data_IF_550983308189
#
_entry.id   IF_550983308189
#
_cell.length_a   1.000
_cell.length_b   1.000
_cell.length_c   1.000
_cell.angle_alpha   90.00
_cell.angle_beta   90.00
_cell.angle_gamma   90.00
#
_symmetry.space_group_name_H-M   'P 1'
#
loop_
_entity.id
_entity.type
_entity.pdbx_description
1 polymer ?
#
# COMPACT_ATOMS: atom_id res chain seq x y z
N UNK A 1 -0.84 2.51 3.50
CA UNK A 1 0.98 2.42 3.96
C UNK A 1 0.42 2.24 5.60
N UNK A 2 1.84 2.46 5.94
CA UNK A 2 2.26 2.28 7.87
C UNK A 2 1.29 1.34 8.55
N UNK A 3 0.49 0.42 8.17
CA UNK A 3 -0.31 -0.54 8.48
C UNK A 3 0.27 -1.65 8.93
N UNK A 4 1.66 -1.66 8.81
CA UNK A 4 2.32 -3.30 9.47
C UNK A 4 3.01 -4.09 8.26
N UNK A 5 2.47 -4.21 7.05
CA UNK A 5 2.62 -5.21 5.98
C UNK A 5 3.85 -5.58 6.47
N UNK A 6 4.95 -5.52 5.74
CA UNK A 6 6.69 -5.46 5.95
C UNK A 6 6.67 -6.33 7.82
N UNK A 7 6.32 -5.77 8.74
CA UNK A 7 6.07 -6.36 9.55
C UNK A 7 5.58 -7.86 10.16
N UNK A 8 4.33 -7.51 9.29
CA UNK A 8 3.43 -9.06 9.26
C UNK A 8 4.44 -10.21 8.50
N UNK A 9 5.06 -9.46 7.50
CA UNK A 9 5.69 -10.66 6.37
C UNK A 9 6.74 -11.04 7.31
N UNK A 10 7.61 -10.38 7.40
CA UNK A 10 9.21 -10.43 7.80
C UNK A 10 9.40 -10.93 9.20
N UNK A 11 8.31 -10.01 10.20
CA UNK A 11 8.81 -10.61 11.53
C UNK A 11 7.38 -11.79 11.74
N UNK A 12 6.59 -11.87 12.04
CA UNK A 12 5.25 -12.69 12.48
C UNK A 12 5.29 -13.54 11.42
N UNK A 13 5.12 -13.50 9.74
CA UNK A 13 4.75 -14.91 8.86
C UNK A 13 6.47 -15.78 9.28
N UNK A 14 7.42 -14.61 9.28
CA UNK A 14 8.87 -15.45 9.29
C UNK A 14 9.15 -15.89 10.44
N UNK A 15 8.50 -15.73 11.61
CA UNK A 15 8.50 -16.41 13.29
C UNK A 15 7.50 -17.78 12.88
N UNK A 16 6.62 -17.57 12.38
CA UNK A 16 5.85 -18.33 12.41
C UNK A 16 6.21 -19.89 11.53
N UNK A 17 6.81 -19.78 10.69
CA UNK A 17 7.71 -20.46 9.42
C UNK A 17 8.91 -20.90 10.40
N UNK A 18 9.67 -20.38 10.93
CA UNK A 18 10.78 -21.30 11.97
C UNK A 18 10.07 -21.71 12.88
N UNK A 19 9.25 -21.26 13.44
CA UNK A 19 8.44 -22.14 14.48
C UNK A 19 7.49 -24.08 13.94
N UNK A 20 6.88 -23.62 12.62
CA UNK A 20 6.34 -24.74 11.83
C UNK A 20 7.67 -25.68 11.48
N UNK A 21 9.07 -25.03 11.76
CA UNK A 21 10.66 -26.45 11.97
C UNK A 21 11.03 -26.02 10.22
N UNK A 22 10.39 -24.45 9.60
CA UNK A 22 11.02 -24.13 8.00
C UNK A 22 12.74 -23.36 8.84
N UNK A 23 13.89 -24.33 7.97
CA UNK A 23 15.07 -23.48 8.08
C UNK A 23 15.23 -22.11 7.45
N UNK A 24 16.42 -21.58 8.47
CA UNK A 24 16.10 -19.86 8.31
C UNK A 24 16.81 -19.25 6.79
N UNK A 25 17.76 -20.15 6.49
CA UNK A 25 18.22 -20.30 4.70
C UNK A 25 16.96 -20.72 3.69
N UNK A 26 15.90 -21.06 4.00
CA UNK A 26 14.86 -21.59 3.30
C UNK A 26 13.91 -20.50 3.15
N UNK A 27 14.25 -19.10 4.07
CA UNK A 27 13.64 -18.09 3.76
C UNK A 27 14.05 -17.01 3.21
N UNK A 28 13.99 -16.46 2.09
CA UNK A 28 14.42 -15.81 1.55
C UNK A 28 13.81 -13.98 1.30
N UNK A 29 14.92 -13.02 1.82
CA UNK A 29 14.12 -11.71 2.19
C UNK A 29 14.82 -10.36 1.15
N UNK A 30 13.72 -9.85 0.37
CA UNK A 30 14.08 -8.82 -0.24
C UNK A 30 13.68 -7.60 -0.09
N UNK A 31 14.40 -6.14 0.53
CA UNK A 31 13.82 -4.97 0.64
C UNK A 31 14.35 -4.03 -0.44
N UNK A 32 13.03 -3.92 -1.38
CA UNK A 32 13.81 -3.19 -2.70
C UNK A 32 14.07 -1.60 -2.79
N UNK A 33 13.56 -1.15 -0.81
CA UNK A 33 13.63 0.23 -1.10
C UNK A 33 15.23 0.18 0.07
N UNK A 34 15.76 -1.05 0.35
CA UNK A 34 17.18 -0.64 0.76
C UNK A 34 17.83 -0.63 -0.14
N UNK A 35 19.41 -0.36 0.30
CA UNK A 35 19.98 -0.20 -0.64
C UNK A 35 21.40 -1.39 -0.55
N UNK A 36 20.89 -1.93 0.03
CA UNK A 36 21.68 -3.66 -0.19
C UNK A 36 21.11 -4.50 -1.00
N UNK A 37 19.56 -4.42 -1.36
CA UNK A 37 18.82 -4.96 -1.87
C UNK A 37 18.79 -4.46 -3.31
N UNK A 38 19.76 -3.27 -3.78
CA UNK A 38 19.66 -2.54 -4.94
C UNK A 38 19.55 -2.84 -6.19
N UNK A 39 20.47 -4.27 -6.21
CA UNK A 39 20.77 -5.07 -6.93
C UNK A 39 19.55 -5.72 -7.97
N UNK A 40 18.49 -6.11 -6.53
CA UNK A 40 17.43 -7.24 -6.28
C UNK A 40 16.34 -5.89 -7.16
N UNK A 41 16.19 -4.82 -7.42
CA UNK A 41 14.84 -3.81 -8.25
C UNK A 41 15.31 -4.62 -9.90
N UNK A 42 16.79 -4.84 -10.39
CA UNK A 42 16.27 -5.58 -11.62
C UNK A 42 15.81 -7.33 -11.80
N UNK A 43 14.52 -7.09 -11.98
CA UNK A 43 13.48 -8.49 -11.98
C UNK A 43 14.64 -9.64 -12.70
N UNK A 44 15.73 -9.17 -13.71
CA UNK A 44 16.68 -10.47 -13.99
C UNK A 44 17.44 -10.73 -12.98
N UNK A 45 17.75 -10.07 -12.41
CA UNK A 45 19.08 -10.74 -11.26
C UNK A 45 18.54 -10.90 -9.96
N UNK A 46 17.12 -10.94 -10.20
CA UNK A 46 16.25 -11.23 -8.84
C UNK A 46 15.92 -13.08 -8.96
N UNK A 47 15.13 -12.83 -10.16
CA UNK A 47 15.15 -14.31 -10.89
C UNK A 47 16.45 -15.48 -11.40
N UNK A 48 17.09 -14.99 -11.37
CA UNK A 48 18.53 -15.66 -11.60
C UNK A 48 18.64 -16.29 -10.21
N UNK A 49 18.67 -14.94 -9.45
CA UNK A 49 19.51 -15.26 -7.76
C UNK A 49 19.03 -16.35 -7.04
N UNK A 50 17.66 -16.29 -7.36
CA UNK A 50 16.30 -17.03 -6.41
C UNK A 50 16.64 -18.60 -7.10
N UNK A 51 16.13 -18.64 -8.52
CA UNK A 51 16.33 -19.51 -9.20
C UNK A 51 17.61 -20.70 -8.74
N UNK A 52 18.78 -19.74 -8.69
CA UNK A 52 19.99 -20.74 -8.24
C UNK A 52 19.86 -21.48 -7.16
N UNK A 53 18.99 -20.75 -6.21
CA UNK A 53 19.39 -21.41 -4.82
C UNK A 53 18.03 -22.28 -4.58
N UNK A 54 16.89 -22.02 -5.25
CA UNK A 54 15.64 -23.14 -5.45
C UNK A 54 15.38 -24.35 -6.44
N UNK A 55 16.01 -24.25 -7.54
CA UNK A 55 15.74 -24.95 -8.50
C UNK A 55 16.83 -26.41 -8.30
N UNK A 56 17.90 -26.24 -7.42
CA UNK A 56 18.52 -27.45 -7.28
C UNK A 56 18.40 -28.20 -5.70
N UNK A 57 17.39 -27.49 -4.96
CA UNK A 57 16.74 -28.50 -3.72
C UNK A 57 15.42 -29.24 -4.06
N UNK A 58 15.15 -30.07 -3.57
CA UNK A 58 13.98 -30.57 -3.11
C UNK A 58 12.72 -30.09 -1.96
N UNK A 59 13.72 -29.01 -1.34
CA UNK A 59 13.64 -28.44 -0.22
C UNK A 59 12.25 -27.22 -0.53
N UNK A 60 11.18 -27.25 0.76
CA UNK A 60 10.37 -25.70 0.40
C UNK A 60 11.01 -24.35 1.30
N UNK A 61 10.95 -23.51 -0.14
CA UNK A 61 11.22 -22.32 -0.14
C UNK A 61 10.42 -21.16 -0.13
N UNK A 62 10.39 -19.97 0.74
CA UNK A 62 9.45 -19.32 0.42
C UNK A 62 10.08 -17.59 0.36
N UNK A 63 10.02 -17.10 -0.84
CA UNK A 63 10.14 -15.57 -1.40
C UNK A 63 9.40 -14.18 -0.16
N UNK A 64 9.92 -13.72 -0.07
CA UNK A 64 9.45 -12.52 0.50
C UNK A 64 9.93 -11.54 0.30
N UNK A 65 9.43 -10.74 -0.85
CA UNK A 65 9.63 -9.25 -1.78
C UNK A 65 8.82 -8.08 -0.99
N UNK A 66 9.66 -7.31 -0.44
CA UNK A 66 8.81 -5.77 -0.11
C UNK A 66 9.16 -4.97 -1.15
N UNK A 67 8.05 -3.92 -0.95
CA UNK A 67 8.17 -3.00 -1.62
C UNK A 67 8.34 -3.08 -3.35
N UNK A 68 7.50 -4.28 -3.91
CA UNK A 68 7.62 -4.20 -5.08
C UNK A 68 7.68 -3.29 -6.04
N UNK A 69 7.38 -2.06 -5.88
CA UNK A 69 6.95 -0.64 -6.62
C UNK A 69 8.35 -0.43 -7.25
N UNK A 70 9.28 -0.58 -6.19
CA UNK A 70 10.81 0.13 -6.40
C UNK A 70 11.26 -1.09 -7.47
N UNK A 71 11.15 -1.89 -7.98
CA UNK A 71 11.71 -2.76 -9.10
C UNK A 71 11.70 -1.70 -10.35
N UNK A 72 12.84 -1.82 -10.97
CA UNK A 72 13.31 -1.53 -12.65
C UNK A 72 12.31 -2.38 -13.28
N UNK A 73 11.86 -1.42 -14.57
CA UNK A 73 12.15 -2.13 -15.59
C UNK A 73 13.33 -2.24 -16.76
N UNK A 74 13.41 -3.63 -17.08
CA UNK A 74 14.72 -3.52 -17.87
C UNK A 74 14.63 -3.83 -19.17
N UNK A 75 15.85 -3.32 -20.45
CA UNK A 75 15.15 -4.14 -21.60
C UNK A 75 15.51 -5.38 -21.58
N UNK A 76 14.78 -6.13 -22.76
CA UNK A 76 14.70 -7.29 -23.06
C UNK A 76 16.14 -7.92 -23.98
N UNK A 77 16.61 -8.95 -23.01
CA UNK A 77 18.01 -8.53 -23.67
C UNK A 77 17.83 -9.55 -25.10
N UNK A 78 17.02 -10.22 -25.46
CA UNK A 78 16.45 -10.76 -26.26
C UNK A 78 16.02 -9.81 -27.62
N UNK A 79 15.57 -9.19 -27.26
CA UNK A 79 14.68 -7.87 -28.19
C UNK A 79 14.57 -6.70 -27.37
N UNK A 80 15.69 -5.96 -27.52
CA UNK A 80 15.92 -4.83 -26.61
C UNK A 80 15.13 -3.53 -27.40
N UNK A 81 14.40 -3.71 -28.23
CA UNK A 81 13.39 -2.31 -29.27
C UNK A 81 12.02 -2.68 -28.48
N UNK A 82 11.66 -4.54 -28.04
CA UNK A 82 10.55 -4.67 -27.48
C UNK A 82 10.11 -4.54 -26.19
N UNK A 83 9.17 -5.15 -25.47
CA UNK A 83 8.39 -4.64 -24.55
C UNK A 83 9.44 -5.21 -23.52
N UNK A 84 9.70 -4.38 -22.80
CA UNK A 84 10.73 -4.14 -21.39
C UNK A 84 10.17 -5.87 -20.14
N UNK A 85 11.01 -5.90 -19.79
CA UNK A 85 11.13 -6.97 -18.70
C UNK A 85 10.62 -5.94 -17.41
N UNK A 86 9.54 -7.28 -16.67
CA UNK A 86 8.95 -6.20 -15.47
C UNK A 86 9.33 -7.45 -14.57
N UNK A 87 8.82 -6.90 -12.70
CA UNK A 87 9.10 -7.52 -11.97
C UNK A 87 7.97 -8.81 -12.19
N UNK A 88 6.52 -8.38 -13.02
CA UNK A 88 6.01 -9.03 -12.84
C UNK A 88 6.08 -10.60 -13.89
N UNK A 89 7.13 -10.39 -14.94
CA UNK A 89 8.15 -11.52 -15.83
C UNK A 89 8.59 -12.49 -14.88
N UNK A 90 9.50 -11.55 -14.35
CA UNK A 90 10.45 -12.17 -13.20
C UNK A 90 9.41 -13.51 -12.03
N UNK A 91 8.53 -12.76 -11.37
CA UNK A 91 7.47 -13.58 -10.68
C UNK A 91 6.74 -14.50 -11.26
N UNK A 92 6.20 -14.57 -12.72
CA UNK A 92 5.54 -15.53 -13.13
C UNK A 92 6.46 -16.81 -13.58
N UNK A 93 7.53 -16.42 -14.47
CA UNK A 93 8.71 -16.94 -14.24
C UNK A 93 8.95 -18.36 -12.94
N UNK A 94 8.83 -17.35 -11.96
CA UNK A 94 9.78 -18.21 -10.61
C UNK A 94 8.36 -18.94 -10.08
N UNK A 95 7.28 -18.29 -10.56
CA UNK A 95 5.74 -19.05 -9.81
C UNK A 95 5.69 -20.65 -10.57
N UNK A 96 6.83 -20.96 -11.48
CA UNK A 96 6.64 -22.12 -12.22
C UNK A 96 7.27 -23.57 -11.26
N UNK A 97 8.19 -22.91 -10.19
CA UNK A 97 9.13 -23.44 -9.27
C UNK A 97 8.23 -24.04 -8.06
N UNK A 98 7.83 -25.34 -8.24
CA UNK A 98 7.19 -26.20 -7.25
C UNK A 98 6.95 -26.34 -6.10
N UNK A 99 8.00 -25.37 -5.85
CA UNK A 99 8.72 -25.73 -4.37
C UNK A 99 9.08 -24.45 -4.21
N UNK A 100 8.44 -23.22 -4.46
CA UNK A 100 8.74 -21.92 -3.69
C UNK A 100 7.29 -21.58 -3.61
N UNK A 101 6.98 -20.84 -2.78
CA UNK A 101 5.78 -19.81 -1.87
C UNK A 101 6.27 -18.13 -2.23
N UNK A 102 5.61 -17.63 -3.20
CA UNK A 102 6.40 -16.25 -3.39
C UNK A 102 5.00 -15.21 -2.55
N UNK A 103 5.69 -14.18 -1.59
CA UNK A 103 4.60 -13.20 -1.04
C UNK A 103 5.49 -11.60 -1.40
N UNK A 104 5.02 -10.92 -1.59
CA UNK A 104 4.85 -9.80 -2.04
C UNK A 104 4.67 -8.95 -1.49
N UNK A 105 4.94 -7.85 -0.77
CA UNK A 105 4.24 -6.29 -0.25
C UNK A 105 4.42 -5.30 -1.57
N UNK A 106 3.59 -4.36 -1.16
CA UNK A 106 3.83 -3.06 -1.71
C UNK A 106 2.85 -1.70 -1.41
N UNK A 107 2.70 -0.44 -1.47
CA UNK A 107 2.52 0.38 -0.60
C UNK A 107 1.43 1.41 -1.83
N UNK A 108 1.57 0.37 -3.02
CA UNK A 108 0.76 1.20 -4.19
C UNK A 108 -0.40 0.78 -4.93
N UNK A 109 -1.56 1.58 -4.86
CA UNK A 109 -2.81 0.52 -5.10
C UNK A 109 -2.69 0.70 -6.79
N UNK A 110 -1.88 0.54 -7.74
CA UNK A 110 -1.34 0.32 -9.12
C UNK A 110 -1.17 -0.95 -8.49
N UNK A 111 -0.48 -1.81 -7.84
CA UNK A 111 0.00 -3.09 -7.77
C UNK A 111 -0.87 -3.92 -6.88
N UNK A 112 -1.94 -3.11 -6.75
CA UNK A 112 -3.39 -4.04 -6.72
C UNK A 112 -4.80 -3.69 -7.45
N UNK A 113 -4.74 -2.90 -7.93
CA UNK A 113 -5.33 -3.11 -9.23
C UNK A 113 -5.70 -4.08 -9.94
N UNK A 114 -6.49 -4.08 -10.74
CA UNK A 114 -6.75 -5.62 -11.92
C UNK A 114 -6.20 -5.67 -12.82
N UNK A 115 -5.01 -4.92 -12.67
CA UNK A 115 -3.74 -4.66 -13.27
C UNK A 115 -2.79 -6.66 -13.59
N UNK A 116 -2.81 -6.34 -11.53
CA UNK A 116 -1.89 -7.55 -10.85
C UNK A 116 -2.71 -8.57 -11.22
N UNK A 117 -4.00 -8.69 -11.10
CA UNK A 117 -4.59 -9.79 -10.84
C UNK A 117 -4.39 -10.74 -12.47
N UNK A 118 -4.77 -9.60 -13.78
CA UNK A 118 -4.52 -9.46 -14.89
C UNK A 118 -3.15 -10.58 -14.98
N UNK A 119 -1.98 -9.97 -15.00
CA UNK A 119 -0.95 -10.08 -15.22
C UNK A 119 -0.15 -11.56 -14.53
N UNK A 120 -0.80 -11.89 -13.10
CA UNK A 120 -0.67 -13.12 -12.66
C UNK A 120 -1.57 -14.16 -13.47
N UNK A 121 -2.54 -13.81 -14.26
CA UNK A 121 -3.51 -14.54 -14.48
C UNK A 121 -4.24 -15.71 -13.47
N UNK A 122 -4.57 -14.87 -12.47
CA UNK A 122 -5.59 -15.61 -11.54
C UNK A 122 -4.53 -16.63 -10.68
N UNK A 123 -3.66 -16.57 -10.45
CA UNK A 123 -2.47 -17.30 -9.88
C UNK A 123 -1.73 -16.48 -8.36
N UNK A 124 -2.46 -15.80 -8.14
CA UNK A 124 -2.50 -15.22 -6.71
C UNK A 124 -3.39 -15.05 -5.89
N UNK A 125 -3.40 -14.45 -4.58
CA UNK A 125 -4.32 -14.18 -4.05
C UNK A 125 -4.14 -12.93 -3.07
N UNK A 126 -5.15 -11.59 -3.00
CA UNK A 126 -4.76 -10.86 -2.32
C UNK A 126 -5.06 -10.80 -0.91
N UNK A 127 -4.03 -10.34 -0.57
CA UNK A 127 -4.28 -10.13 1.38
C UNK A 127 -4.20 -8.80 1.83
N UNK A 128 -4.93 -7.74 1.92
CA UNK A 128 -5.14 -6.95 2.29
C UNK A 128 -5.54 -6.54 4.16
N UNK A 129 -4.01 -6.12 4.21
CA UNK A 129 -3.78 -5.59 5.68
C UNK A 129 -3.99 -4.01 5.69
N UNK A 130 -4.81 -4.34 7.00
CA UNK A 130 -5.29 -2.88 7.59
C UNK A 130 -5.01 -2.10 8.08
N UNK A 131 -4.89 -0.91 9.15
CA UNK A 131 -4.71 -0.28 10.32
C UNK A 131 -5.55 -1.65 11.45
N UNK A 132 -5.12 -1.35 12.66
CA UNK A 132 -5.10 -2.36 13.58
C UNK A 132 -6.97 -2.21 13.67
N UNK A 133 -7.46 -3.30 13.73
CA UNK A 133 -9.00 -3.23 14.56
C UNK A 133 -8.93 -2.73 15.93
N UNK A 134 -10.65 -2.26 16.50
CA UNK A 134 -10.38 -2.28 18.16
C UNK A 134 -10.08 -3.41 18.77
N UNK A 135 -10.62 -4.43 18.46
CA UNK A 135 -10.17 -5.74 18.93
C UNK A 135 -8.36 -5.61 19.15
N UNK A 136 -7.60 -6.01 17.69
CA UNK A 136 -6.43 -6.09 18.42
C UNK A 136 -5.66 -4.82 19.12
N UNK A 137 -6.22 -3.58 18.93
CA UNK A 137 -6.24 -2.24 19.62
C UNK A 137 -5.83 -2.53 20.78
N UNK A 138 -7.43 -3.11 21.24
CA UNK A 138 -7.25 -3.48 22.76
C UNK A 138 -6.48 -4.22 22.82
N UNK A 139 -6.33 -5.04 22.70
CA UNK A 139 -5.22 -6.45 23.21
C UNK A 139 -4.05 -6.01 23.72
N UNK A 140 -3.53 -4.94 22.57
CA UNK A 140 -2.07 -4.38 22.85
C UNK A 140 -2.18 -3.30 24.18
N UNK A 141 -3.34 -2.52 24.29
CA UNK A 141 -3.26 -1.38 25.46
C UNK A 141 -3.87 -2.22 26.66
N UNK A 142 -4.85 -3.26 26.75
CA UNK A 142 -5.57 -3.20 27.91
C UNK A 142 -6.86 -2.41 28.73
N UNK A 143 -6.91 -2.20 29.56
CA UNK A 143 -7.03 -1.59 30.67
C UNK A 143 -8.50 -1.94 30.52
N UNK A 144 -9.14 0.09 30.75
CA UNK A 144 -10.77 -0.02 30.79
C UNK A 144 -11.18 -0.20 29.47
N UNK A 145 -12.22 -1.03 29.14
CA UNK A 145 -12.51 -1.28 27.29
C UNK A 145 -13.42 0.51 26.69
N UNK A 146 -14.11 1.00 27.67
CA UNK A 146 -14.13 2.57 27.10
C UNK A 146 -13.13 3.56 26.30
N UNK A 147 -12.88 3.27 27.65
CA UNK A 147 -11.15 4.99 27.67
C UNK A 147 -11.18 4.15 26.76
N UNK A 148 -10.58 3.29 26.22
CA UNK A 148 -9.29 2.68 25.24
C UNK A 148 -10.30 2.63 23.58
N UNK A 149 -11.74 2.54 23.72
CA UNK A 149 -12.41 3.00 22.38
C UNK A 149 -12.42 4.15 21.90
N UNK A 150 -12.74 4.89 23.57
CA UNK A 150 -12.76 6.50 23.13
C UNK A 150 -11.25 7.07 22.54
N UNK A 151 -10.22 6.66 23.14
CA UNK A 151 -8.72 6.63 22.53
C UNK A 151 -8.33 6.10 21.02
N UNK A 152 -9.33 5.16 20.63
CA UNK A 152 -9.30 3.87 19.53
C UNK A 152 -9.93 5.00 18.22
N UNK A 153 -11.03 5.55 18.62
CA UNK A 153 -11.97 6.35 17.50
C UNK A 153 -11.46 7.80 17.70
N UNK A 154 -10.61 8.22 18.19
CA UNK A 154 -9.50 9.42 18.10
C UNK A 154 -8.99 9.35 17.36
N UNK A 155 -7.86 8.74 17.67
CA UNK A 155 -6.56 8.29 16.83
C UNK A 155 -6.38 7.12 16.11
N UNK A 156 -7.54 6.34 15.85
CA UNK A 156 -7.69 5.00 14.67
C UNK A 156 -6.27 4.32 15.18
N UNK A 157 -6.51 3.45 14.17
CA UNK A 157 -5.61 1.84 14.40
C UNK A 157 -4.17 1.83 13.94
N UNK A 158 -3.67 3.13 13.46
CA UNK A 158 -2.39 3.24 13.33
C UNK A 158 -0.87 1.59 14.19
N UNK A 159 -0.82 1.42 13.86
CA UNK A 159 0.10 0.39 14.65
C UNK A 159 1.24 0.94 15.60
N UNK A 160 1.73 2.33 14.74
CA UNK A 160 2.46 3.07 15.28
C UNK A 160 1.86 4.00 16.83
N UNK A 161 0.66 3.90 16.49
CA UNK A 161 0.40 4.94 17.57
C UNK A 161 -0.05 4.45 19.16
N UNK A 162 0.24 2.96 19.18
CA UNK A 162 1.21 2.46 20.21
C UNK A 162 2.04 2.92 21.02
N UNK A 163 3.17 3.22 20.37
CA UNK A 163 4.44 3.25 20.77
C UNK A 163 4.43 4.77 20.96
N UNK A 164 3.16 5.32 21.06
CA UNK A 164 3.37 6.75 21.00
C UNK A 164 2.70 7.24 22.35
N UNK A 165 4.12 8.37 23.44
CA UNK A 165 3.47 8.38 24.99
C UNK A 165 2.45 9.14 25.50
N UNK A 166 2.48 10.27 23.91
CA UNK A 166 1.48 11.51 24.28
C UNK A 166 1.25 11.82 23.72
N UNK A 167 -0.20 12.19 23.70
CA UNK A 167 -1.43 12.73 22.60
C UNK A 167 -1.18 13.88 21.43
N UNK A 168 0.32 14.84 22.27
CA UNK A 168 0.64 15.52 21.40
C UNK A 168 1.56 14.47 20.35
N UNK A 169 2.70 13.58 20.58
CA UNK A 169 3.05 12.63 19.98
C UNK A 169 2.24 11.78 19.16
N UNK A 170 1.15 11.22 19.46
CA UNK A 170 0.27 10.75 18.54
C UNK A 170 -0.39 11.50 17.57
N UNK A 171 -0.44 12.64 17.80
CA UNK A 171 -1.27 13.97 16.97
C UNK A 171 -0.15 14.21 15.82
N UNK A 172 1.24 14.20 16.40
CA UNK A 172 2.05 14.84 16.04
C UNK A 172 2.92 14.15 14.39
N UNK A 173 2.62 12.61 14.91
CA UNK A 173 2.87 11.29 14.07
C UNK A 173 1.72 10.82 12.99
N UNK A 174 0.89 11.11 13.51
CA UNK A 174 -0.83 11.12 12.36
C UNK A 174 -0.69 12.82 11.51
N UNK A 175 -0.28 13.65 11.89
CA UNK A 175 -0.36 14.94 10.99
C UNK A 175 0.97 14.61 10.35
N UNK A 176 2.36 14.10 10.53
CA UNK A 176 3.16 13.72 9.69
C UNK A 176 2.94 12.19 8.81
N UNK A 177 1.83 11.22 9.09
CA UNK A 177 1.79 10.31 8.49
C UNK A 177 0.83 11.21 7.14
N UNK A 178 -0.36 11.76 7.84
CA UNK A 178 -0.94 12.39 6.67
C UNK A 178 -0.51 13.00 5.46
N UNK A 179 0.67 14.56 5.74
CA UNK A 179 1.42 14.86 5.07
C UNK A 179 2.33 14.78 3.92
N UNK A 180 3.57 13.85 5.09
CA UNK A 180 4.21 13.66 4.22
C UNK A 180 4.40 11.77 4.06
N UNK A 181 3.39 11.41 4.14
CA UNK A 181 3.46 9.89 3.72
C UNK A 181 2.11 9.75 2.63
N UNK A 182 0.99 10.05 2.18
CA UNK A 182 -0.16 10.31 2.07
C UNK A 182 0.11 11.36 0.81
N UNK A 183 -0.32 12.92 1.18
CA UNK A 183 -0.28 13.52 0.76
C UNK A 183 0.83 14.10 -0.45
N UNK A 184 2.05 14.14 -0.14
CA UNK A 184 3.29 13.98 -0.64
C UNK A 184 3.08 13.26 -1.84
N UNK A 185 3.09 12.02 -1.51
CA UNK A 185 2.88 11.18 -2.10
C UNK A 185 2.02 11.07 -3.66
N UNK A 186 0.50 11.21 -3.09
CA UNK A 186 -0.77 11.47 -4.56
C UNK A 186 -0.38 12.14 -5.02
N UNK A 187 0.00 13.79 -4.11
CA UNK A 187 0.73 15.08 -5.60
C UNK A 187 1.61 14.25 -6.26
N UNK A 188 2.96 13.82 -6.33
CA UNK A 188 4.11 14.10 -6.70
C UNK A 188 4.00 12.51 -7.92
N UNK A 189 3.30 11.43 -7.75
CA UNK A 189 2.82 10.33 -8.41
C UNK A 189 1.85 10.61 -9.30
N UNK A 190 0.56 11.34 -9.00
CA UNK A 190 -0.59 11.74 -9.92
C UNK A 190 0.01 12.97 -10.27
N UNK A 191 1.30 14.37 -10.13
CA UNK A 191 1.50 15.00 -10.97
C UNK A 191 0.61 16.11 -10.76
N UNK A 192 -0.09 16.07 -9.84
CA UNK A 192 -1.08 16.86 -9.06
C UNK A 192 -0.98 18.76 -9.35
N UNK A 193 -1.46 19.25 -10.22
CA UNK A 193 -1.21 20.87 -10.70
C UNK A 193 -2.01 21.15 -9.64
N UNK A 194 -2.99 21.24 -9.00
CA UNK A 194 -4.25 21.89 -8.26
C UNK A 194 -4.37 21.24 -6.96
N UNK A 195 -3.26 21.63 -6.01
CA UNK A 195 -3.23 21.35 -4.80
C UNK A 195 -4.15 21.61 -4.00
N UNK A 196 -4.92 23.18 -3.99
CA UNK A 196 -5.79 23.84 -3.08
C UNK A 196 -7.02 23.18 -3.66
N UNK A 197 -7.16 22.47 -4.74
CA UNK A 197 -8.48 22.04 -4.98
C UNK A 197 -8.56 20.44 -4.25
N UNK A 198 -7.62 19.82 -4.42
CA UNK A 198 -7.50 18.80 -3.31
C UNK A 198 -7.40 18.87 -2.15
N UNK A 199 -6.73 19.65 -1.92
CA UNK A 199 -7.01 20.14 0.08
C UNK A 199 -8.56 19.81 0.40
N UNK A 200 -9.18 21.19 -0.46
CA UNK A 200 -10.95 21.32 -0.63
C UNK A 200 -11.40 20.45 -0.54
N UNK A 201 -11.40 19.37 -1.53
CA UNK A 201 -11.68 17.82 -1.60
C UNK A 201 -11.83 16.84 -0.68
N UNK A 202 -10.41 17.27 -0.35
CA UNK A 202 -10.26 16.61 1.37
C UNK A 202 -10.72 16.79 2.56
N UNK A 203 -11.33 18.26 2.87
CA UNK A 203 -12.08 18.78 3.61
C UNK A 203 -13.22 18.85 3.27
N UNK A 204 -14.03 18.44 2.45
CA UNK A 204 -15.13 18.04 2.29
C UNK A 204 -15.43 16.53 2.41
N UNK A 205 -14.66 15.71 2.24
CA UNK A 205 -15.08 14.13 2.49
C UNK A 205 -14.59 14.01 3.88
N UNK A 206 -13.92 14.71 4.72
CA UNK A 206 -13.69 14.20 6.09
C UNK A 206 -15.05 14.77 7.01
N UNK A 207 -15.65 16.49 6.33
CA UNK A 207 -16.39 16.45 7.00
C UNK A 207 -17.69 15.71 6.58
N UNK A 208 -18.04 14.69 5.75
CA UNK A 208 -19.20 14.21 5.33
C UNK A 208 -18.77 12.41 5.49
N UNK A 209 -17.77 12.12 6.07
CA UNK A 209 -17.43 10.81 6.43
C UNK A 209 -18.69 10.01 6.81
N UNK A 210 -18.96 8.79 6.33
CA UNK A 210 -20.56 8.05 6.43
C UNK A 210 -21.80 9.05 6.14
N UNK A 211 -21.82 9.89 5.28
CA UNK A 211 -22.89 10.60 4.37
C UNK A 211 -23.10 10.59 2.69
N UNK A 212 -23.47 10.19 2.28
CA UNK A 212 -23.76 10.43 0.93
C UNK A 212 -23.40 11.37 0.23
N UNK A 213 -22.05 11.08 -0.95
CA UNK A 213 -21.39 11.67 -1.18
C UNK A 213 -21.60 11.37 -2.99
N UNK A 214 -21.10 12.52 -4.20
CA UNK A 214 -20.55 12.17 -5.28
C UNK A 214 -19.85 13.09 -5.84
N UNK A 215 -19.38 13.06 -6.56
CA UNK A 215 -18.09 13.81 -7.34
C UNK A 215 -19.52 15.31 -7.85
N UNK A 216 -20.17 15.42 -8.21
CA UNK A 216 -21.32 16.38 -8.77
C UNK A 216 -21.38 17.13 -7.62
N UNK A 217 -21.92 16.45 -6.66
CA UNK A 217 -21.69 17.55 -5.36
C UNK A 217 -20.74 17.92 -5.23
N UNK A 218 -19.47 17.35 -5.09
CA UNK A 218 -18.20 17.67 -4.39
C UNK A 218 -17.82 18.79 -5.16
N UNK A 219 -17.82 18.94 -6.26
CA UNK A 219 -17.25 19.68 -7.86
C UNK A 219 -18.38 20.81 -7.40
N UNK A 220 -19.81 21.28 -7.16
CA UNK A 220 -21.04 22.05 -7.33
C UNK A 220 -20.27 22.56 -5.58
N UNK A 221 -20.02 22.11 -4.76
CA UNK A 221 -19.43 22.55 -2.99
C UNK A 221 -18.61 23.43 -3.66
N UNK A 222 -17.56 23.31 -3.94
CA UNK A 222 -15.59 23.72 -4.61
C UNK A 222 -16.08 24.80 -5.02
N UNK A 223 -16.87 24.66 -6.30
CA UNK A 223 -16.92 26.15 -7.30
C UNK A 223 -17.78 26.79 -6.68
N UNK A 224 -18.50 26.67 -5.56
CA UNK A 224 -19.49 27.97 -5.06
C UNK A 224 -18.56 28.66 -4.34
N UNK A 225 -17.24 27.51 -4.04
CA UNK A 225 -16.81 28.46 -2.83
C UNK A 225 -15.58 29.49 -3.28
N UNK A 226 -15.10 28.74 -4.45
CA UNK A 226 -14.16 29.67 -5.52
C UNK A 226 -14.33 30.74 -6.62
N UNK A 227 -16.08 30.84 -6.80
CA UNK A 227 -16.96 31.52 -7.67
C UNK A 227 -16.36 32.40 -6.13
N UNK A 228 -17.01 32.79 -4.93
CA UNK A 228 -16.84 33.62 -4.11
C UNK A 228 -15.28 34.13 -4.01
N UNK A 229 -14.49 33.60 -4.07
CA UNK A 229 -12.98 34.05 -3.84
C UNK A 229 -12.64 34.67 -5.20
N UNK A 230 -13.41 34.44 -6.37
CA UNK A 230 -12.68 34.86 -7.59
C UNK A 230 -11.49 34.02 -8.41
N UNK A 231 -11.61 33.04 -7.63
CA UNK A 231 -10.99 31.51 -8.29
C UNK A 231 -11.38 30.82 -9.74
N UNK A 232 -10.77 30.13 -9.79
CA UNK A 232 -10.67 29.55 -11.44
C UNK A 232 -12.10 28.13 -11.07
N UNK A 233 -13.39 27.98 -11.82
CA UNK A 233 -13.97 26.86 -11.84
C UNK A 233 -13.31 25.62 -12.09
N UNK A 234 -13.25 24.56 -11.37
CA UNK A 234 -12.97 22.98 -11.29
C UNK A 234 -13.70 22.45 -12.01
N UNK A 235 -13.30 21.47 -13.42
CA UNK A 235 -13.91 20.96 -14.23
C UNK A 235 -14.60 19.38 -13.25
N UNK A 236 -15.65 18.72 -13.50
CA UNK A 236 -16.09 17.78 -12.92
C UNK A 236 -14.79 16.30 -13.02
N UNK A 237 -14.50 16.23 -14.11
CA UNK A 237 -13.86 15.34 -14.62
C UNK A 237 -11.93 15.35 -13.44
N UNK A 238 -11.59 16.99 -13.17
CA UNK A 238 -10.33 16.83 -12.17
C UNK A 238 -11.12 16.15 -10.75
N UNK A 239 -12.52 16.50 -10.51
CA UNK A 239 -12.46 16.64 -8.81
C UNK A 239 -12.97 14.80 -8.87
N UNK A 240 -13.48 14.04 -9.82
CA UNK A 240 -13.80 12.57 -9.99
C UNK A 240 -12.30 11.77 -10.01
N UNK A 241 -11.31 12.33 -10.84
CA UNK A 241 -9.79 12.10 -10.70
C UNK A 241 -9.26 12.26 -9.55
N UNK A 242 -9.51 13.59 -8.85
CA UNK A 242 -8.41 13.64 -7.36
C UNK A 242 -9.35 12.47 -6.18
N UNK A 243 -10.46 12.76 -6.07
CA UNK A 243 -11.68 11.22 -5.92
C UNK A 243 -11.04 10.32 -5.40
N UNK A 244 -10.89 9.61 -7.51
CA UNK A 244 -10.36 7.99 -7.48
C UNK A 244 -8.69 8.32 -7.09
N UNK A 245 -7.79 9.11 -7.15
CA UNK A 245 -6.43 8.99 -6.55
C UNK A 245 -6.69 9.52 -4.79
N UNK A 246 -7.38 9.49 -4.45
CA UNK A 246 -7.56 9.30 -2.55
C UNK A 246 -7.91 7.83 -2.40
N UNK A 247 -9.06 7.85 -3.00
CA UNK A 247 -8.94 6.10 -2.98
C UNK A 247 -8.25 4.90 -3.36
N UNK A 248 -7.91 5.12 -4.43
CA UNK A 248 -6.77 4.85 -4.94
C UNK A 248 -4.91 4.64 -3.40
N UNK A 249 -4.76 5.39 -3.20
CA UNK A 249 -3.85 5.83 -2.03
C UNK A 249 -4.38 5.02 -0.66
N UNK A 250 -5.89 4.20 -0.46
CA UNK A 250 -6.35 3.94 0.78
C UNK A 250 -6.44 5.05 1.21
N UNK A 251 -6.70 6.16 1.47
CA UNK A 251 -7.14 7.04 2.36
C UNK A 251 -8.09 7.29 2.71
N UNK A 252 -9.22 6.97 1.54
CA UNK A 252 -10.54 6.98 1.49
C UNK A 252 -11.29 5.68 1.28
N UNK A 253 -12.34 5.03 1.73
CA UNK A 253 -13.01 3.98 1.27
C UNK A 253 -14.55 4.14 0.42
N UNK A 254 -14.40 3.68 -0.83
CA UNK A 254 -16.29 3.99 -1.45
C UNK A 254 -16.91 2.86 -0.52
N UNK A 255 -17.93 3.42 -0.22
CA UNK A 255 -18.94 2.22 0.31
C UNK A 255 -20.11 2.76 -0.25
N UNK A 256 -20.85 1.46 -1.46
CA UNK A 256 -21.63 1.81 -1.97
C UNK A 256 -22.65 1.28 -1.58
N UNK A 257 -24.00 2.05 -1.30
CA UNK A 257 -25.24 2.21 -0.89
C UNK A 257 -26.12 0.20 -1.47
N UNK A 258 -26.21 0.08 -0.73
CA UNK A 258 -26.92 -1.21 -1.25
C UNK A 258 -28.46 -0.83 -1.39
N UNK A 259 -29.99 -0.71 -2.38
CA UNK A 259 -30.67 -0.50 -2.12
C UNK A 259 -31.61 -1.78 -2.05
#
# INVERSE_FOLDING_TARGET
RRCGKSYLLRNLFKSYLLSEGVAEDHILSFELDLTHDIRYRNPLELAAHVREIVEHSADQYYLFVDEIQMSDEVPNPYNPDGKKITFYDALNDLNALSNLDIYVTGSNSKMLSSDILTEFRGRSDEIRVHPLSFAEYYSAVGGDKQDAFDEFAFYGGMPLILSRPTDAAKMAYLKSLFSEVYLKDIVERKKIKREDVLSAILDLLCSSIGSLTNPTKVATTINTVQKRSGENVVALNTVKAYMDHLSDSFLFTECKRWD
#
